data_IF_289512024167
#
_entry.id   IF_289512024167
#
_cell.length_a   1.000
_cell.length_b   1.000
_cell.length_c   1.000
_cell.angle_alpha   90.00
_cell.angle_beta   90.00
_cell.angle_gamma   90.00
#
_symmetry.space_group_name_H-M   'P 1'
#
loop_
_entity.id
_entity.type
_entity.pdbx_description
1 polymer ?
#
# COMPACT_ATOMS: atom_id res chain seq x y z
N UNK A 1 -1.57 1.00 -31.59
CA UNK A 1 -0.57 1.69 -29.80
C UNK A 1 -2.02 1.39 -29.06
N UNK A 2 -2.03 0.42 -28.48
CA UNK A 2 -3.33 0.45 -27.49
C UNK A 2 -2.62 1.03 -26.52
N UNK A 3 -2.86 2.04 -25.61
CA UNK A 3 -2.03 2.35 -24.09
C UNK A 3 -2.73 1.37 -23.27
N UNK A 4 -2.48 0.41 -22.54
CA UNK A 4 -2.02 -0.44 -21.68
C UNK A 4 -3.31 0.31 -20.58
N UNK A 5 -4.24 0.37 -20.16
CA UNK A 5 -4.54 0.82 -19.03
C UNK A 5 -3.78 -0.18 -17.76
N UNK A 6 -3.14 0.99 -17.17
CA UNK A 6 -2.41 0.56 -16.01
C UNK A 6 -3.33 0.60 -14.92
N UNK A 7 -3.61 -0.55 -14.47
CA UNK A 7 -4.70 -0.44 -13.00
C UNK A 7 -3.91 0.28 -11.89
N UNK A 8 -4.84 1.01 -11.50
CA UNK A 8 -4.53 2.03 -10.25
C UNK A 8 -3.63 1.15 -8.95
N UNK A 9 -2.73 1.52 -8.25
CA UNK A 9 -2.35 0.96 -7.40
C UNK A 9 -3.33 1.44 -5.68
N UNK A 10 -3.42 -0.05 -5.05
CA UNK A 10 -3.67 0.63 -3.22
C UNK A 10 -3.73 1.31 -2.91
N UNK A 11 -2.20 1.81 -2.64
CA UNK A 11 -2.15 3.16 -1.76
C UNK A 11 -2.49 4.33 -2.64
N UNK A 12 -2.60 4.23 -4.25
CA UNK A 12 -3.07 5.37 -4.47
C UNK A 12 -4.66 6.09 -4.25
N UNK A 13 -5.74 4.16 -4.40
CA UNK A 13 -6.99 4.65 -3.95
C UNK A 13 -6.85 5.07 -2.60
N UNK A 14 -6.31 4.52 -1.46
CA UNK A 14 -6.41 4.52 -0.19
C UNK A 14 -6.27 5.87 0.28
N UNK A 15 -5.08 6.76 -0.35
CA UNK A 15 -5.17 7.98 -0.47
C UNK A 15 -6.07 8.98 -0.81
N UNK A 16 -6.71 8.50 -1.94
CA UNK A 16 -7.89 9.24 -2.15
C UNK A 16 -9.13 8.86 -1.72
N UNK A 17 -9.27 8.41 -0.62
CA UNK A 17 -10.16 8.32 0.11
C UNK A 17 -11.72 7.28 0.02
N UNK A 18 -10.82 6.55 -1.24
CA UNK A 18 -11.31 5.05 -1.67
C UNK A 18 -11.71 4.02 -0.58
N UNK A 19 -13.53 3.69 -0.22
CA UNK A 19 -14.16 2.61 0.60
C UNK A 19 -12.95 1.47 0.32
N UNK A 20 -12.54 0.51 0.93
CA UNK A 20 -11.97 -0.80 0.86
C UNK A 20 -12.72 -1.81 -0.08
N UNK A 21 -14.05 -1.73 0.02
CA UNK A 21 -14.92 -2.22 -0.70
C UNK A 21 -14.70 -2.06 -2.15
N UNK A 22 -14.51 -1.09 -2.90
CA UNK A 22 -14.90 -0.23 -3.89
C UNK A 22 -13.17 -0.39 -4.74
N UNK A 23 -12.53 -0.34 -3.45
CA UNK A 23 -10.98 -0.86 -4.04
C UNK A 23 -10.73 -2.47 -4.16
N UNK A 24 -11.01 -3.19 -3.88
CA UNK A 24 -10.98 -4.59 -3.59
C UNK A 24 -11.88 -5.01 -5.35
N UNK A 25 -12.97 -4.24 -5.55
CA UNK A 25 -13.57 -4.94 -6.87
C UNK A 25 -12.60 -4.02 -7.88
N UNK A 26 -12.47 -2.70 -7.69
CA UNK A 26 -11.84 -2.17 -8.66
C UNK A 26 -10.48 -2.91 -9.30
N UNK A 27 -9.19 -3.48 -7.88
CA UNK A 27 -8.15 -4.49 -8.10
C UNK A 27 -8.80 -5.61 -8.49
N UNK A 28 -10.15 -6.16 -8.12
CA UNK A 28 -10.49 -7.56 -8.46
C UNK A 28 -9.66 -8.53 -7.42
N UNK A 29 -9.73 -7.73 -5.98
CA UNK A 29 -9.12 -8.66 -4.85
C UNK A 29 -10.19 -8.49 -3.86
N UNK A 30 -10.14 -9.53 -2.75
CA UNK A 30 -10.91 -9.70 -1.85
C UNK A 30 -10.69 -8.72 -0.65
N UNK A 31 -11.42 -8.40 0.17
CA UNK A 31 -12.14 -7.08 0.85
C UNK A 31 -10.89 -7.34 2.26
N UNK A 32 -10.07 -8.63 2.26
CA UNK A 32 -9.31 -9.40 3.40
C UNK A 32 -8.43 -9.26 2.81
N UNK A 33 -7.60 -9.28 1.41
CA UNK A 33 -6.76 -9.24 1.12
C UNK A 33 -6.29 -7.15 1.08
N UNK A 34 -7.29 -6.77 0.78
CA UNK A 34 -7.08 -5.33 0.60
C UNK A 34 -6.70 -4.96 1.85
N UNK A 35 -7.43 -5.93 3.08
CA UNK A 35 -7.22 -5.12 4.34
C UNK A 35 -5.25 -5.05 4.58
N UNK A 36 -4.97 -6.40 4.85
CA UNK A 36 -4.03 -6.77 4.91
C UNK A 36 -2.81 -6.05 3.90
N UNK A 37 -2.98 -5.78 2.76
CA UNK A 37 -2.19 -5.02 1.70
C UNK A 37 -2.17 -3.45 2.54
N UNK A 38 -3.18 -2.78 3.01
CA UNK A 38 -3.09 -1.53 3.81
C UNK A 38 -2.51 -1.54 5.07
N UNK A 39 -2.38 -2.59 5.86
CA UNK A 39 -1.96 -2.67 6.99
C UNK A 39 -0.06 -2.54 6.76
N UNK A 40 0.37 -3.97 5.64
CA UNK A 40 1.72 -3.90 5.35
C UNK A 40 1.96 -2.75 4.99
N UNK A 41 1.25 -1.93 3.90
CA UNK A 41 1.76 -1.09 2.95
C UNK A 41 1.83 0.23 4.09
N UNK A 42 1.10 0.45 5.01
CA UNK A 42 1.01 1.32 6.13
C UNK A 42 2.66 1.23 6.80
N UNK A 43 2.86 0.06 7.25
CA UNK A 43 3.99 0.09 8.22
C UNK A 43 5.07 0.78 7.11
N UNK A 44 5.11 -0.20 5.67
CA UNK A 44 6.25 0.32 5.15
C UNK A 44 6.41 2.10 4.62
N UNK A 45 4.79 2.51 4.49
CA UNK A 45 5.10 3.95 4.06
C UNK A 45 5.71 5.02 5.88
N UNK A 46 5.36 4.29 6.74
CA UNK A 46 5.82 5.08 8.00
C UNK A 46 7.11 4.66 8.04
N UNK A 47 8.22 4.44 7.72
CA UNK A 47 9.48 3.75 7.37
C UNK A 47 9.95 4.23 6.39
N UNK A 48 9.44 4.30 5.69
CA UNK A 48 10.15 4.22 4.10
C UNK A 48 11.28 5.75 4.15
N UNK A 49 10.74 6.76 4.67
CA UNK A 49 11.74 7.62 4.79
C UNK A 49 12.79 8.06 6.01
N UNK A 50 12.92 6.74 6.77
CA UNK A 50 13.69 7.17 7.85
C UNK A 50 14.90 6.28 7.70
N UNK A 51 15.69 7.50 7.99
CA UNK A 51 17.27 6.67 8.07
C UNK A 51 17.66 5.78 9.72
N UNK A 52 18.10 4.69 9.39
CA UNK A 52 18.62 3.69 10.71
C UNK A 52 19.39 3.67 11.22
N UNK A 53 19.42 3.49 12.56
CA UNK A 53 21.11 3.76 13.21
C UNK A 53 21.29 2.30 13.45
N UNK A 54 22.49 1.62 13.15
CA UNK A 54 22.94 0.65 13.20
C UNK A 54 22.52 0.06 15.33
N UNK A 55 21.57 -0.43 15.43
CA UNK A 55 20.86 -0.29 17.11
C UNK A 55 21.82 -1.39 17.93
N UNK A 56 22.62 -2.51 16.88
CA UNK A 56 23.42 -3.46 17.66
C UNK A 56 24.81 -2.74 18.21
N UNK A 57 24.94 -1.56 17.72
CA UNK A 57 26.61 -1.58 18.58
C UNK A 57 26.58 -1.10 20.09
N UNK A 58 26.34 -1.98 20.50
CA UNK A 58 26.66 -2.02 22.39
C UNK A 58 28.33 -1.70 22.03
N UNK A 59 28.70 -0.87 22.94
CA UNK A 59 29.91 -0.02 23.22
C UNK A 59 30.22 -0.54 24.83
#
# INVERSE_FOLDING_TARGET
MQQGKHKPRLCGLALLGWKDVWIAKELGMDADEVLRLKQISGLAEMFGGSTFSDAWIMK
#
